data_IF_122558426639
#
_entry.id   IF_122558426639
#
_cell.length_a   1.000
_cell.length_b   1.000
_cell.length_c   1.000
_cell.angle_alpha   90.00
_cell.angle_beta   90.00
_cell.angle_gamma   90.00
#
_symmetry.space_group_name_H-M   'P 1'
#
loop_
_entity.id
_entity.type
_entity.pdbx_description
1 polymer ?
#
# COMPACT_ATOMS: atom_id res chain seq x y z
N UNK A 1 -54.24 -16.00 42.61
CA UNK A 1 -53.06 -17.01 42.40
C UNK A 1 -53.08 -18.06 41.31
N UNK A 2 -52.28 -18.27 40.53
CA UNK A 2 -51.10 -17.92 40.43
C UNK A 2 -50.84 -17.63 38.87
N UNK A 3 -50.15 -16.46 38.78
CA UNK A 3 -49.30 -15.91 37.80
C UNK A 3 -48.35 -16.77 37.12
N UNK A 4 -48.29 -16.96 35.58
CA UNK A 4 -47.00 -17.09 34.68
C UNK A 4 -46.03 -18.46 34.78
N UNK A 5 -45.45 -19.07 34.04
CA UNK A 5 -44.19 -19.27 33.80
C UNK A 5 -44.55 -20.26 32.07
N UNK A 6 -44.29 -19.66 31.24
CA UNK A 6 -43.02 -19.16 30.71
C UNK A 6 -42.37 -20.73 29.38
N UNK A 7 -43.03 -21.02 28.32
CA UNK A 7 -42.35 -21.91 26.76
C UNK A 7 -40.97 -20.92 26.88
N UNK A 8 -40.09 -21.41 27.46
CA UNK A 8 -38.76 -21.05 27.03
C UNK A 8 -37.54 -21.96 26.93
N UNK A 9 -38.27 -22.37 25.95
CA UNK A 9 -36.67 -23.17 25.20
C UNK A 9 -36.29 -22.92 23.44
N UNK A 10 -35.64 -21.40 23.28
CA UNK A 10 -35.13 -21.19 21.98
C UNK A 10 -34.53 -22.21 21.69
N UNK A 11 -34.88 -22.57 20.20
CA UNK A 11 -34.05 -23.18 19.60
C UNK A 11 -32.55 -22.44 19.36
N UNK A 12 -31.33 -23.01 19.35
CA UNK A 12 -29.99 -22.58 19.43
C UNK A 12 -29.95 -23.16 18.21
N UNK A 13 -30.30 -23.04 16.67
CA UNK A 13 -30.15 -23.48 16.05
C UNK A 13 -29.92 -22.32 14.76
N UNK A 14 -30.59 -21.25 14.87
CA UNK A 14 -30.81 -20.18 14.26
C UNK A 14 -29.36 -18.81 14.47
N UNK A 15 -28.66 -18.88 15.78
CA UNK A 15 -27.29 -18.25 15.78
C UNK A 15 -26.21 -18.24 15.41
N UNK A 16 -26.27 -19.90 13.91
CA UNK A 16 -25.52 -19.65 13.32
C UNK A 16 -25.42 -19.56 11.62
N UNK A 17 -26.92 -18.63 11.30
CA UNK A 17 -27.33 -18.42 9.55
C UNK A 17 -26.61 -16.97 9.65
N UNK A 18 -26.78 -16.19 10.27
CA UNK A 18 -26.12 -14.51 9.64
C UNK A 18 -25.21 -13.80 10.77
N UNK A 19 -24.08 -14.55 10.84
CA UNK A 19 -23.35 -13.73 11.75
C UNK A 19 -22.33 -12.95 10.06
N UNK A 20 -22.82 -11.95 9.97
CA UNK A 20 -21.82 -11.04 8.68
C UNK A 20 -20.60 -10.34 9.80
N UNK A 21 -19.79 -10.99 9.42
CA UNK A 21 -18.47 -10.39 10.34
C UNK A 21 -18.34 -9.03 9.55
N UNK A 22 -18.39 -7.65 10.42
CA UNK A 22 -17.75 -6.58 9.56
C UNK A 22 -17.05 -6.45 9.61
N UNK A 23 -16.28 -6.33 8.53
CA UNK A 23 -14.50 -6.28 8.21
C UNK A 23 -14.53 -4.10 8.61
N UNK A 24 -13.38 -4.54 9.50
CA UNK A 24 -12.77 -3.50 9.48
C UNK A 24 -12.15 -2.59 8.09
N UNK A 25 -12.82 -1.29 7.95
CA UNK A 25 -12.27 -0.90 6.39
C UNK A 25 -10.80 0.35 7.06
N UNK A 26 -10.27 0.04 7.95
CA UNK A 26 -9.15 0.59 8.19
C UNK A 26 -7.86 0.73 7.34
N UNK A 27 -6.86 1.79 7.42
CA UNK A 27 -5.89 1.68 6.32
C UNK A 27 -4.83 0.15 6.04
N UNK A 28 -4.22 0.35 7.00
CA UNK A 28 -3.39 -0.81 7.87
C UNK A 28 -3.83 -2.28 7.55
N UNK A 29 -5.04 -2.27 7.42
CA UNK A 29 -5.68 -3.80 7.35
C UNK A 29 -4.93 -5.13 7.12
N UNK A 30 -4.79 -6.10 7.67
CA UNK A 30 -3.91 -7.29 6.71
C UNK A 30 -2.36 -7.20 6.57
N UNK A 31 -1.88 -5.96 6.97
CA UNK A 31 -0.54 -5.46 6.71
C UNK A 31 0.66 -5.85 7.05
N UNK A 32 0.23 -7.02 8.23
CA UNK A 32 1.07 -7.29 9.31
C UNK A 32 2.60 -7.63 8.80
N UNK A 33 2.81 -8.66 7.51
CA UNK A 33 3.44 -8.96 6.97
C UNK A 33 4.33 -7.46 5.51
N UNK A 34 3.59 -7.00 5.05
CA UNK A 34 3.81 -5.89 4.32
C UNK A 34 4.60 -4.55 4.83
N UNK A 35 4.27 -4.78 5.96
CA UNK A 35 4.47 -3.20 6.87
C UNK A 35 5.74 -3.80 8.05
N UNK A 36 6.18 -4.78 7.82
CA UNK A 36 7.00 -5.67 8.49
C UNK A 36 8.27 -5.38 7.94
N UNK A 37 9.55 -5.65 8.38
CA UNK A 37 11.18 -5.25 8.15
C UNK A 37 11.45 -6.64 8.33
N UNK A 38 12.59 -7.45 7.98
CA UNK A 38 12.94 -8.62 8.51
C UNK A 38 13.93 -8.48 9.83
N UNK A 39 14.21 -9.49 10.40
CA UNK A 39 14.41 -9.73 11.39
C UNK A 39 16.23 -8.60 11.55
N UNK A 40 17.06 -8.88 10.30
CA UNK A 40 18.05 -8.35 9.92
C UNK A 40 18.31 -6.84 9.79
N UNK A 41 17.00 -6.11 9.07
CA UNK A 41 17.12 -4.94 8.35
C UNK A 41 15.99 -4.01 9.29
N UNK A 42 15.33 -4.67 10.62
CA UNK A 42 14.87 -3.74 11.57
C UNK A 42 15.74 -2.19 12.11
N UNK A 43 15.10 -1.11 12.41
CA UNK A 43 15.37 -0.12 12.78
C UNK A 43 15.80 1.23 12.12
N UNK A 44 16.42 1.95 11.86
CA UNK A 44 16.47 3.21 11.07
C UNK A 44 16.69 2.94 9.54
N UNK A 45 16.14 3.69 8.60
CA UNK A 45 16.09 3.75 7.33
C UNK A 45 17.32 4.32 7.12
N UNK A 46 18.34 3.61 6.28
CA UNK A 46 19.41 3.96 5.70
C UNK A 46 19.13 5.97 4.81
N UNK A 47 19.89 6.62 4.81
CA UNK A 47 20.24 7.95 4.72
C UNK A 47 19.92 8.21 3.44
N UNK A 48 20.60 7.45 2.80
CA UNK A 48 20.72 7.51 0.99
C UNK A 48 19.30 7.42 1.08
N UNK A 49 18.65 6.90 1.12
CA UNK A 49 17.38 6.97 0.45
C UNK A 49 16.69 8.10 0.84
N UNK A 50 16.80 8.83 1.84
CA UNK A 50 16.25 10.29 2.24
C UNK A 50 16.57 11.34 1.78
N UNK A 51 18.31 11.06 0.73
CA UNK A 51 18.57 12.19 0.30
C UNK A 51 18.41 12.57 -1.06
N UNK A 52 18.13 10.74 -1.59
CA UNK A 52 18.03 10.39 -2.98
C UNK A 52 16.71 11.56 -3.69
N UNK A 53 17.37 11.87 -4.66
CA UNK A 53 16.73 12.89 -5.95
C UNK A 53 16.16 12.20 -7.19
N UNK A 54 15.01 12.71 -7.65
CA UNK A 54 14.13 11.98 -8.70
C UNK A 54 14.29 13.05 -10.01
N UNK A 55 14.37 12.81 -11.53
CA UNK A 55 13.87 13.60 -12.14
C UNK A 55 12.30 13.44 -12.56
N UNK A 56 11.57 14.55 -12.79
CA UNK A 56 10.25 14.54 -13.66
C UNK A 56 10.70 13.35 -14.67
N UNK A 57 9.68 12.61 -14.80
CA UNK A 57 9.95 11.74 -15.89
C UNK A 57 10.35 9.86 -15.52
N UNK A 58 11.31 9.97 -14.61
CA UNK A 58 11.40 8.77 -14.03
C UNK A 58 10.94 7.40 -13.87
N UNK A 59 11.04 6.66 -13.89
CA UNK A 59 10.26 5.27 -13.56
C UNK A 59 11.13 4.92 -12.16
N UNK A 60 9.91 5.35 -11.09
CA UNK A 60 10.18 4.28 -10.06
C UNK A 60 9.10 3.41 -9.37
N UNK A 61 9.98 2.19 -8.50
CA UNK A 61 9.28 1.48 -7.71
C UNK A 61 8.33 1.51 -6.28
N UNK A 62 7.66 1.61 -6.31
CA UNK A 62 6.86 2.06 -5.06
C UNK A 62 6.85 1.24 -3.60
N UNK A 63 7.81 1.05 -2.54
CA UNK A 63 8.05 0.32 -1.71
C UNK A 63 8.38 1.05 -0.07
N UNK A 64 7.93 0.88 0.43
CA UNK A 64 7.04 1.20 1.66
C UNK A 64 8.23 0.44 2.24
N UNK A 65 8.29 2.12 3.29
CA UNK A 65 9.48 1.45 4.47
C UNK A 65 8.71 2.01 5.60
N UNK A 66 8.56 0.71 6.34
CA UNK A 66 7.82 1.18 7.59
C UNK A 66 8.50 1.70 8.74
N UNK A 67 9.84 2.36 8.76
CA UNK A 67 10.20 3.10 10.08
C UNK A 67 10.24 4.24 9.91
N UNK A 68 9.40 4.63 8.42
CA UNK A 68 8.99 6.16 7.98
C UNK A 68 7.86 6.32 8.08
N UNK A 69 6.46 6.89 8.53
CA UNK A 69 5.22 6.72 8.87
C UNK A 69 5.04 8.17 8.00
N UNK A 70 5.72 9.08 7.92
CA UNK A 70 5.28 10.35 6.96
C UNK A 70 5.50 10.14 5.62
N UNK A 71 4.38 10.72 4.89
CA UNK A 71 4.55 9.95 3.31
C UNK A 71 4.32 9.18 2.75
N UNK A 72 4.37 8.10 3.87
CA UNK A 72 3.69 6.56 3.22
C UNK A 72 2.69 6.35 2.29
N UNK A 73 2.73 5.49 1.60
CA UNK A 73 1.73 5.42 0.81
C UNK A 73 0.76 4.37 0.91
N UNK A 74 -0.74 4.26 0.71
CA UNK A 74 -1.50 2.88 1.06
C UNK A 74 -0.90 1.91 0.51
N UNK A 75 -1.28 0.55 1.43
CA UNK A 75 -0.63 -0.76 1.09
C UNK A 75 -1.02 -1.32 -0.13
N UNK A 76 -1.88 -1.04 -0.91
CA UNK A 76 -2.83 -1.31 -1.89
C UNK A 76 -1.26 -0.93 -3.29
N UNK A 77 -0.58 0.08 -2.83
CA UNK A 77 0.32 0.50 -4.12
C UNK A 77 1.58 0.07 -3.58
N UNK A 78 1.72 -0.85 -2.92
CA UNK A 78 2.97 -1.54 -2.86
C UNK A 78 3.46 -2.41 -3.59
N UNK A 79 4.78 -2.05 -4.31
CA UNK A 79 4.86 -3.41 -5.45
C UNK A 79 4.33 -2.88 -6.67
N UNK A 80 4.29 -1.44 -6.91
CA UNK A 80 3.25 -0.84 -8.09
C UNK A 80 4.63 0.40 -9.03
N UNK A 81 4.62 -0.01 -9.87
CA UNK A 81 5.74 1.14 -10.26
C UNK A 81 5.05 2.77 -11.07
N UNK A 82 5.24 3.67 -10.70
CA UNK A 82 4.89 4.84 -11.22
C UNK A 82 5.78 5.71 -11.98
N UNK A 83 5.20 6.92 -12.42
CA UNK A 83 6.45 7.96 -13.02
C UNK A 83 6.45 8.79 -12.35
N UNK A 84 7.26 10.07 -11.88
CA UNK A 84 7.57 10.92 -11.30
C UNK A 84 7.38 11.94 -12.18
N UNK A 85 5.99 12.41 -11.89
CA UNK A 85 5.38 14.06 -12.43
C UNK A 85 6.24 15.36 -12.21
N UNK A 86 7.03 15.23 -10.77
CA UNK A 86 7.65 16.75 -10.07
C UNK A 86 7.94 16.22 -8.55
N UNK A 87 8.10 17.44 -7.95
CA UNK A 87 8.09 17.20 -6.47
C UNK A 87 7.51 18.34 -5.87
N UNK A 88 7.03 18.08 -5.08
CA UNK A 88 6.11 18.86 -3.87
C UNK A 88 6.51 19.08 -2.52
N UNK A 89 7.34 19.59 -2.01
CA UNK A 89 8.11 20.02 -0.86
C UNK A 89 9.12 18.78 -0.77
N UNK A 90 8.75 18.36 0.54
CA UNK A 90 9.35 17.13 0.83
C UNK A 90 9.32 15.60 0.02
N UNK A 91 8.31 15.55 -0.53
CA UNK A 91 7.47 14.43 -1.56
C UNK A 91 7.40 14.64 -2.93
N UNK A 92 7.48 14.05 -3.83
CA UNK A 92 7.28 13.55 -5.08
C UNK A 92 5.97 13.07 -5.58
N UNK A 93 5.59 14.19 -6.42
CA UNK A 93 4.27 13.30 -7.14
C UNK A 93 4.57 12.11 -8.24
N UNK A 94 3.80 10.84 -7.98
CA UNK A 94 3.81 9.91 -8.51
C UNK A 94 2.48 9.50 -9.22
N UNK A 95 2.29 9.21 -10.49
CA UNK A 95 1.32 8.75 -10.85
C UNK A 95 1.67 7.24 -11.30
N UNK A 96 0.23 6.81 -10.60
CA UNK A 96 0.47 4.91 -11.06
C UNK A 96 -1.05 4.80 -11.57
N UNK A 97 -0.69 3.69 -12.44
CA UNK A 97 -1.88 3.21 -13.37
C UNK A 97 -2.55 2.13 -12.02
N UNK A 98 -3.80 2.27 -11.47
CA UNK A 98 -4.42 1.61 -10.44
C UNK A 98 -5.59 0.75 -10.94
N UNK A 99 -5.44 -0.74 -11.36
CA UNK A 99 -7.02 -1.21 -11.38
C UNK A 99 -6.67 -2.87 -12.51
N UNK A 100 -7.66 -3.40 -12.78
CA UNK A 100 -7.76 -4.56 -13.89
C UNK A 100 -7.96 -3.82 -15.15
N UNK A 101 -6.84 -5.03 -15.83
CA UNK A 101 -6.79 -4.90 -17.70
C UNK A 101 -7.74 -3.47 -18.31
N UNK A 102 -8.97 -3.90 -18.25
CA UNK A 102 -9.70 -3.06 -18.79
C UNK A 102 -10.25 -1.49 -17.79
N UNK A 103 -10.13 -1.52 -17.05
CA UNK A 103 -10.40 0.00 -16.19
C UNK A 103 -8.89 0.65 -15.19
N UNK A 104 -8.10 0.36 -15.84
CA UNK A 104 -7.16 1.68 -15.48
C UNK A 104 -7.46 2.70 -14.88
N UNK A 105 -7.07 3.18 -13.42
CA UNK A 105 -7.22 4.48 -13.30
C UNK A 105 -6.11 5.06 -12.78
N UNK A 106 -5.59 6.65 -13.88
CA UNK A 106 -4.62 6.97 -12.95
C UNK A 106 -4.65 7.73 -12.18
N UNK A 107 -4.16 7.49 -11.20
CA UNK A 107 -3.74 8.26 -9.67
C UNK A 107 -2.30 8.68 -9.09
N UNK A 108 -2.54 10.11 -8.90
CA UNK A 108 -1.87 10.78 -8.36
C UNK A 108 -1.25 10.41 -6.62
N UNK A 109 0.29 10.02 -6.40
CA UNK A 109 0.67 10.01 -4.85
C UNK A 109 1.73 10.98 -4.37
N UNK A 110 1.46 11.51 -3.33
CA UNK A 110 2.20 12.07 -2.73
C UNK A 110 3.69 11.08 -1.85
N UNK A 111 4.54 10.72 -2.08
CA UNK A 111 5.42 10.10 -1.66
C UNK A 111 6.33 10.52 -1.37
N UNK A 112 7.30 10.41 -0.10
CA UNK A 112 8.58 11.02 0.02
C UNK A 112 9.76 9.89 -0.77
N UNK A 113 11.01 10.45 -0.66
CA UNK A 113 12.16 9.32 -1.25
C UNK A 113 12.06 8.17 -0.46
N UNK A 114 12.39 8.05 0.56
CA UNK A 114 12.40 6.87 1.30
C UNK A 114 11.80 5.61 1.27
N UNK A 115 10.17 5.78 0.31
CA UNK A 115 9.46 4.89 -0.16
C UNK A 115 9.31 4.58 -1.83
N UNK A 116 10.29 5.11 -2.63
CA UNK A 116 10.52 5.25 -3.78
C UNK A 116 11.81 4.07 -3.76
N UNK A 117 12.74 3.99 -5.05
CA UNK A 117 13.18 3.26 -5.25
C UNK A 117 13.52 3.01 -6.61
N UNK A 118 15.00 3.17 -7.30
CA UNK A 118 14.93 3.92 -8.95
C UNK A 118 14.44 2.67 -9.80
N UNK A 119 13.92 2.71 -10.82
CA UNK A 119 13.97 1.21 -11.66
C UNK A 119 15.01 1.59 -12.48
N UNK A 120 15.81 0.95 -12.71
CA UNK A 120 17.20 1.12 -13.71
C UNK A 120 16.49 0.26 -14.95
N UNK A 121 16.56 1.44 -15.81
CA UNK A 121 16.27 1.48 -17.50
C UNK A 121 17.25 0.25 -18.00
N UNK A 122 16.77 -0.88 -18.21
CA UNK A 122 17.82 -1.49 -19.06
C UNK A 122 17.78 -0.52 -20.55
N UNK A 123 18.69 -0.30 -21.09
CA UNK A 123 19.27 0.31 -22.61
C UNK A 123 18.20 -0.55 -23.29
N UNK A 124 17.12 0.20 -23.93
CA UNK A 124 16.66 -0.05 -25.50
C UNK A 124 18.15 -0.68 -26.55
N UNK A 125 17.69 -2.16 -26.83
CA UNK A 125 18.10 -2.77 -27.66
C UNK A 125 18.17 -2.19 -28.76
N UNK A 126 17.57 -0.94 -28.91
CA UNK A 126 18.13 -0.08 -30.46
C UNK A 126 19.36 0.49 -30.59
N UNK A 127 19.81 0.64 -29.18
CA UNK A 127 21.49 1.10 -29.66
C UNK A 127 22.70 0.26 -30.28
N UNK A 128 22.34 -1.01 -30.48
CA UNK A 128 23.31 -2.07 -30.97
C UNK A 128 22.58 -2.72 -32.41
N UNK A 129 22.24 -1.66 -33.19
CA UNK A 129 21.91 -2.08 -34.40
C UNK A 129 22.98 -1.40 -35.36
N UNK A 130 23.96 -0.66 -35.35
CA UNK A 130 25.48 -0.18 -35.90
C UNK A 130 26.18 -0.94 -35.88
#
# INVERSE_FOLDING_TARGET
>A
MSLYSINFILDKSEWRQNKQMARSHGERKRTRKKLSKPKRARGLSPISKAIQQFEPGESVHIRIDPSVHKGMPHQRFHGMTGKVIGERGRAFIVEISDGKRKRKKVKELFIRAEHLSPQIQSPSIIASSQ
#
